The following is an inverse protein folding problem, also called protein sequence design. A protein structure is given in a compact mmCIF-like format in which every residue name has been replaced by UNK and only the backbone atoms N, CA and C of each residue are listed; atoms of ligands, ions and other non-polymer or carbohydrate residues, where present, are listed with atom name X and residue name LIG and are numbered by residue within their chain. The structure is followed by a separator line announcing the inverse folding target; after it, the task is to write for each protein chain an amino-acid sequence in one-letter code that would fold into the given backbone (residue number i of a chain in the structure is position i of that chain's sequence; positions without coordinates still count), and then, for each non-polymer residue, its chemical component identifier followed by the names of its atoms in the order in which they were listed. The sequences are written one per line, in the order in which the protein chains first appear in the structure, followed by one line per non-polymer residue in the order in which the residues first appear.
data_IF_345734237892
#
_entry.id   IF_345734237892
#
_cell.length_a   1.000
_cell.length_b   1.000
_cell.length_c   1.000
_cell.angle_alpha   90.00
_cell.angle_beta   90.00
_cell.angle_gamma   90.00
#
_symmetry.space_group_name_H-M   'P 1'
#
loop_
_entity.id
_entity.type
_entity.pdbx_description
1 polymer ?
#
# COMPACT_ATOMS: atom_id res chain seq x y z
N UNK A 1 44.67 44.13 13.02
CA UNK A 1 44.63 43.36 12.24
C UNK A 1 43.84 41.75 11.88
N UNK A 2 42.66 42.00 12.75
CA UNK A 2 41.88 40.52 13.22
C UNK A 2 41.39 39.73 12.09
N UNK A 3 41.96 39.13 12.22
CA UNK A 3 40.94 38.01 10.47
C UNK A 3 39.88 37.09 11.90
N UNK A 4 38.90 37.86 11.16
CA UNK A 4 37.43 36.61 11.93
C UNK A 4 37.28 36.09 10.86
N UNK A 5 37.41 34.35 11.13
CA UNK A 5 37.14 33.60 10.30
C UNK A 5 35.70 32.76 9.93
N UNK A 6 34.92 32.85 8.90
CA UNK A 6 33.35 32.70 9.42
C UNK A 6 33.64 30.95 9.37
N UNK A 7 32.67 30.78 10.39
CA UNK A 7 32.41 29.47 10.39
C UNK A 7 31.66 29.19 9.83
N UNK A 8 31.55 28.54 9.20
CA UNK A 8 30.45 27.95 7.61
C UNK A 8 29.68 26.52 8.34
N UNK A 9 28.57 26.82 8.71
CA UNK A 9 28.25 25.64 9.70
C UNK A 9 27.25 24.95 8.21
N UNK A 10 28.23 23.77 7.95
CA UNK A 10 26.95 22.85 6.78
C UNK A 10 26.27 21.89 7.38
N UNK A 11 25.02 22.51 7.25
CA UNK A 11 23.70 21.90 7.23
C UNK A 11 23.77 20.60 6.51
N UNK A 12 24.37 19.02 7.21
CA UNK A 12 23.92 17.96 6.24
C UNK A 12 22.41 17.74 6.52
N UNK A 13 22.08 18.11 5.13
CA UNK A 13 20.42 17.37 4.86
C UNK A 13 20.69 16.12 4.89
N UNK A 14 20.12 15.32 6.33
CA UNK A 14 19.96 13.69 5.73
C UNK A 14 18.61 13.92 4.97
N UNK A 15 19.19 13.61 3.54
CA UNK A 15 18.02 12.91 2.45
C UNK A 15 17.91 11.88 3.15
N UNK A 16 16.93 11.10 3.94
CA UNK A 16 16.38 10.35 3.96
C UNK A 16 16.20 9.80 2.59
N UNK A 17 16.63 8.33 2.01
CA UNK A 17 16.05 7.82 0.77
C UNK A 17 14.59 7.14 1.69
N UNK A 18 13.48 7.54 0.56
CA UNK A 18 11.85 6.88 0.93
C UNK A 18 11.80 5.64 0.50
N UNK A 19 10.74 4.89 0.80
CA UNK A 19 10.60 3.39 1.06
C UNK A 19 9.53 3.52 -0.28
N UNK A 20 9.88 2.82 -0.77
CA UNK A 20 8.96 2.64 -2.58
C UNK A 20 8.63 0.98 -2.92
N UNK A 21 7.57 0.70 -2.55
CA UNK A 21 7.18 -0.94 -2.83
C UNK A 21 5.53 -0.79 -3.25
N UNK A 22 5.03 -1.82 -4.09
CA UNK A 22 3.39 -1.82 -4.54
C UNK A 22 3.50 -3.48 -4.82
N UNK A 23 2.36 -3.78 -4.96
CA UNK A 23 2.03 -5.40 -5.78
C UNK A 23 2.06 -4.83 -6.97
N UNK A 24 2.65 -5.85 -7.75
CA UNK A 24 2.74 -6.17 -8.72
C UNK A 24 1.96 -7.08 -9.85
N UNK A 25 1.87 -8.35 -9.19
CA UNK A 25 0.69 -8.91 -8.97
C UNK A 25 0.08 -9.70 -8.27
N UNK A 26 -1.15 -10.20 -8.07
CA UNK A 26 -1.93 -9.83 -8.89
C UNK A 26 -2.37 -8.22 -9.72
N UNK A 27 -3.13 -7.70 -10.71
CA UNK A 27 -2.64 -6.40 -10.94
C UNK A 27 -3.38 -6.09 -9.61
N UNK A 28 -3.01 -4.79 -9.29
CA UNK A 28 -3.75 -3.71 -7.84
C UNK A 28 -4.87 -3.32 -8.27
N UNK A 29 -5.53 -2.87 -7.80
CA UNK A 29 -6.18 -1.22 -7.78
C UNK A 29 -5.03 -0.30 -8.50
N UNK A 30 -5.84 0.65 -9.41
CA UNK A 30 -4.96 1.65 -10.44
C UNK A 30 -5.67 3.08 -10.25
N UNK A 31 -5.49 4.06 -10.42
CA UNK A 31 -5.79 5.37 -10.51
C UNK A 31 -6.43 5.75 -11.73
N UNK A 32 -7.56 6.19 -12.09
CA UNK A 32 -8.38 6.41 -12.73
C UNK A 32 -9.02 7.97 -12.62
N UNK A 33 -10.66 7.77 -13.32
CA UNK A 33 -11.57 9.13 -12.89
C UNK A 33 -12.35 8.93 -11.85
N UNK A 34 -12.56 8.03 -11.41
CA UNK A 34 -13.39 8.06 -9.98
C UNK A 34 -12.15 8.52 -8.52
N UNK A 35 -10.81 7.97 -8.96
CA UNK A 35 -9.80 8.18 -8.01
C UNK A 35 -9.19 10.08 -8.10
N UNK A 36 -9.50 10.35 -9.17
CA UNK A 36 -9.72 11.85 -9.29
C UNK A 36 -10.97 12.78 -8.51
N UNK A 37 -11.88 11.97 -9.02
CA UNK A 37 -13.35 12.49 -8.94
C UNK A 37 -13.56 12.54 -6.83
N UNK A 38 -12.55 11.94 -6.53
CA UNK A 38 -12.90 11.42 -4.88
C UNK A 38 -11.88 11.94 -4.11
N UNK A 39 -10.59 11.65 -4.97
CA UNK A 39 -9.22 12.42 -3.81
C UNK A 39 -8.48 13.41 -4.42
N UNK A 40 -8.98 14.55 -5.35
CA UNK A 40 -8.95 15.61 -5.71
C UNK A 40 -7.56 15.56 -6.83
N UNK A 41 -7.62 16.53 -7.91
CA UNK A 41 -6.66 16.13 -8.57
C UNK A 41 -4.73 16.61 -8.40
N UNK A 42 -4.83 17.29 -7.36
CA UNK A 42 -3.65 17.78 -6.82
C UNK A 42 -3.11 16.72 -5.69
N UNK A 43 -4.00 15.96 -5.23
CA UNK A 43 -3.71 14.44 -4.49
C UNK A 43 -3.25 13.33 -5.31
N UNK A 44 -4.41 13.16 -5.91
CA UNK A 44 -3.70 12.17 -7.26
C UNK A 44 -2.81 12.40 -8.41
N UNK A 45 -2.54 13.54 -8.44
CA UNK A 45 -1.32 13.88 -9.32
C UNK A 45 -0.07 13.59 -8.64
N UNK A 46 -0.08 13.93 -7.44
CA UNK A 46 0.80 13.37 -6.53
C UNK A 46 1.30 11.80 -6.04
N UNK A 47 0.21 11.32 -6.28
CA UNK A 47 0.35 9.17 -5.80
C UNK A 47 0.68 9.21 -7.51
N UNK A 48 0.58 9.40 -8.51
CA UNK A 48 0.74 9.57 -9.82
C UNK A 48 1.66 9.57 -10.07
N UNK A 49 2.85 10.26 -9.55
CA UNK A 49 4.09 10.88 -10.04
C UNK A 49 4.92 9.89 -8.84
N UNK A 50 4.49 9.06 -8.54
CA UNK A 50 4.91 7.83 -7.64
C UNK A 50 4.13 7.06 -7.06
N UNK A 51 3.95 6.29 -8.23
CA UNK A 51 2.75 4.92 -7.61
C UNK A 51 3.31 3.85 -6.82
N UNK A 52 4.82 3.75 -6.23
CA UNK A 52 5.55 2.86 -5.07
C UNK A 52 5.58 3.97 -4.26
N UNK A 53 5.91 4.94 -3.76
CA UNK A 53 6.85 5.93 -2.87
C UNK A 53 5.37 5.99 -1.93
N UNK A 54 5.93 6.92 -0.43
CA UNK A 54 4.64 6.64 0.75
C UNK A 54 3.64 7.70 0.21
N UNK A 55 2.65 7.31 1.11
CA UNK A 55 1.40 8.01 1.24
C UNK A 55 1.25 9.34 1.42
N UNK A 56 2.65 9.27 3.03
CA UNK A 56 2.36 10.50 3.29
C UNK A 56 3.27 11.97 2.61
N UNK A 57 3.54 11.52 1.42
CA UNK A 57 4.17 12.18 0.47
C UNK A 57 2.80 13.27 -0.30
N UNK A 58 1.51 12.52 -0.30
CA UNK A 58 0.81 13.07 -1.33
C UNK A 58 -0.24 13.85 0.02
N UNK A 59 -0.44 13.71 1.09
CA UNK A 59 -0.73 14.91 2.01
C UNK A 59 -0.87 15.82 2.24
N UNK A 60 0.30 16.57 1.57
CA UNK A 60 0.34 18.31 1.98
C UNK A 60 -0.07 18.73 0.43
N UNK A 61 -0.71 17.91 -0.19
CA UNK A 61 -1.70 18.36 -1.41
C UNK A 61 -3.21 18.34 -0.99
N UNK A 62 -3.46 17.55 0.09
CA UNK A 62 -5.19 17.83 0.46
C UNK A 62 -5.58 19.07 0.27
N UNK A 63 -6.62 19.25 -0.64
CA UNK A 63 -7.43 20.91 -0.69
C UNK A 63 -8.92 20.15 -0.38
N UNK A 64 -9.42 21.53 -0.82
CA UNK A 64 -11.10 21.41 -0.54
C UNK A 64 -11.90 20.55 -1.24
N UNK A 65 -11.31 19.93 -2.18
CA UNK A 65 -11.74 18.64 -3.52
C UNK A 65 -11.81 17.44 -2.68
N UNK A 66 -10.70 17.05 -1.63
CA UNK A 66 -10.22 16.21 -1.24
C UNK A 66 -11.70 15.06 -0.32
N UNK A 67 -11.92 13.80 -0.81
CA UNK A 67 -13.00 13.20 0.06
C UNK A 67 -12.73 11.73 0.15
N UNK A 68 -11.85 11.68 0.57
CA UNK A 68 -10.89 10.11 -0.11
C UNK A 68 -10.62 9.50 0.96
N UNK A 69 -10.21 8.37 1.10
CA UNK A 69 -9.54 7.81 2.03
C UNK A 69 -8.19 7.31 1.66
N UNK A 70 -7.04 8.01 1.75
CA UNK A 70 -5.52 7.82 0.69
C UNK A 70 -5.07 6.45 1.76
N UNK A 71 -5.34 6.02 2.96
CA UNK A 71 -5.16 5.26 3.37
C UNK A 71 -5.86 3.91 3.63
N UNK A 72 -6.79 3.92 2.69
CA UNK A 72 -7.35 3.10 2.00
C UNK A 72 -6.59 2.98 0.44
N UNK A 73 -6.52 1.25 0.31
CA UNK A 73 -6.22 0.96 -1.29
C UNK A 73 -5.27 2.10 -1.69
N UNK A 74 -4.79 3.11 -0.96
CA UNK A 74 -3.84 4.72 -1.15
C UNK A 74 -5.21 5.75 -1.99
N UNK A 75 -6.44 5.35 -1.67
CA UNK A 75 -7.42 6.25 -2.04
C UNK A 75 -7.85 5.54 -3.32
N UNK A 76 -7.32 4.33 -4.06
CA UNK A 76 -7.84 3.96 -5.44
C UNK A 76 -9.38 3.62 -5.11
N UNK A 77 -10.24 3.90 -6.46
CA UNK A 77 -11.76 3.47 -6.27
C UNK A 77 -12.17 2.00 -7.12
N UNK A 78 -12.60 1.36 -6.65
CA UNK A 78 -13.28 0.47 -7.35
C UNK A 78 -13.59 0.18 -8.34
N UNK A 79 -14.47 1.21 -8.78
CA UNK A 79 -15.03 1.68 -10.24
C UNK A 79 -13.84 1.75 -11.39
N UNK A 80 -12.69 2.03 -10.69
CA UNK A 80 -11.32 2.07 -12.02
C UNK A 80 -11.15 0.81 -12.02
N UNK A 81 -11.63 -0.27 -11.39
CA UNK A 81 -10.39 -1.60 -11.25
C UNK A 81 -11.58 -2.50 -11.56
N UNK A 82 -12.98 -2.45 -12.21
CA UNK A 82 -13.69 -3.32 -12.09
C UNK A 82 -13.34 -4.54 -13.44
N UNK A 83 -12.35 -4.10 -13.89
CA UNK A 83 -12.10 -5.00 -15.12
C UNK A 83 -10.72 -6.31 -14.51
N UNK A 84 -10.09 -6.13 -12.99
CA UNK A 84 -9.19 -6.99 -12.32
C UNK A 84 -9.39 -7.40 -10.84
N UNK A 85 -11.30 -7.70 -11.40
CA UNK A 85 -12.09 -8.34 -9.94
C UNK A 85 -11.12 -9.96 -9.77
N UNK A 86 -10.80 -10.34 -8.74
CA UNK A 86 -10.67 -11.43 -8.72
C UNK A 86 -12.18 -12.66 -8.77
N UNK A 87 -11.99 -13.37 -8.89
CA UNK A 87 -13.45 -14.23 -8.73
C UNK A 87 -12.81 -15.52 -7.92
N UNK A 88 -12.80 -16.14 -6.36
CA UNK A 88 -12.40 -16.60 -5.61
C UNK A 88 -13.21 -17.65 -4.89
N UNK A 89 -12.84 -18.86 -4.91
CA UNK A 89 -13.53 -20.00 -4.19
C UNK A 89 -12.52 -19.63 -2.91
N UNK A 90 -13.31 -20.34 -1.61
CA UNK A 90 -12.77 -20.92 -0.43
C UNK A 90 -11.35 -22.19 -0.47
N UNK A 91 -10.38 -21.79 -0.38
CA UNK A 91 -9.33 -22.53 -0.13
C UNK A 91 -8.19 -22.24 -1.00
N UNK A 92 -9.06 -21.56 -1.85
CA UNK A 92 -7.89 -20.64 -3.23
C UNK A 92 -6.69 -20.54 -2.71
N UNK A 93 -5.54 -20.38 -3.53
CA UNK A 93 -4.30 -20.23 -3.58
C UNK A 93 -3.82 -19.39 -4.43
N UNK A 94 -3.58 -17.64 -3.64
CA UNK A 94 -3.17 -16.75 -5.14
C UNK A 94 -1.87 -16.38 -4.68
N UNK A 95 -1.14 -16.12 -5.78
CA UNK A 95 0.21 -16.22 -5.63
C UNK A 95 0.26 -14.80 -5.67
N UNK A 96 1.17 -13.73 -4.86
CA UNK A 96 1.40 -12.11 -4.80
C UNK A 96 2.98 -12.21 -5.02
N UNK A 97 3.20 -11.16 -6.35
CA UNK A 97 4.26 -10.41 -5.83
C UNK A 97 4.20 -8.93 -5.86
N UNK A 98 4.88 -8.21 -4.81
CA UNK A 98 5.45 -7.06 -4.29
C UNK A 98 6.41 -6.87 -5.07
N UNK A 99 6.21 -5.34 -5.84
CA UNK A 99 7.15 -4.64 -6.76
C UNK A 99 8.28 -3.82 -5.37
N UNK A 100 9.36 -4.13 -4.83
CA UNK A 100 10.30 -3.94 -3.49
C UNK A 100 11.26 -2.75 -4.44
N UNK A 101 10.91 -1.71 -4.58
CA UNK A 101 11.80 -0.98 -5.27
C UNK A 101 13.17 -0.24 -4.26
N UNK A 102 12.39 0.31 -3.24
CA UNK A 102 13.38 0.40 -2.02
C UNK A 102 12.74 -0.10 -0.40
N UNK A 103 13.58 -0.48 0.37
CA UNK A 103 13.46 -0.92 1.39
C UNK A 103 13.99 -0.48 2.60
N UNK A 104 13.22 0.27 3.55
CA UNK A 104 13.39 1.13 4.42
C UNK A 104 13.16 -0.04 5.85
N UNK A 105 13.85 -0.03 6.97
CA UNK A 105 13.96 -0.68 7.99
C UNK A 105 14.41 0.04 9.16
N UNK A 106 13.38 -0.63 10.48
CA UNK A 106 12.72 -1.42 10.46
C UNK A 106 10.79 -1.25 9.39
N UNK A 107 10.64 -2.49 9.46
CA UNK A 107 9.14 -2.03 9.60
C UNK A 107 8.07 -3.11 9.75
N UNK A 108 6.68 -3.12 9.20
CA UNK A 108 6.44 -4.31 9.50
C UNK A 108 4.95 -4.49 8.32
N UNK A 109 4.60 -5.18 7.59
CA UNK A 109 3.61 -5.68 6.57
C UNK A 109 2.55 -6.85 7.53
N UNK A 110 1.15 -6.62 5.94
CA UNK A 110 0.70 -8.06 6.32
C UNK A 110 -0.32 -7.76 4.79
N UNK A 111 -0.67 -8.83 4.39
CA UNK A 111 -1.53 -8.85 3.27
C UNK A 111 -2.73 -9.35 4.46
N UNK A 112 -4.09 -8.44 4.28
CA UNK A 112 -5.35 -8.87 5.17
C UNK A 112 -6.57 -8.80 3.99
N UNK A 113 -7.24 -9.08 4.27
CA UNK A 113 -8.92 -8.77 4.23
C UNK A 113 -9.89 -7.79 4.09
N UNK A 114 -9.84 -6.48 3.50
CA UNK A 114 -10.33 -5.23 4.38
C UNK A 114 -11.22 -5.03 3.75
N UNK A 115 -12.52 -4.38 4.83
CA UNK A 115 -14.03 -3.73 4.96
C UNK A 115 -13.57 -2.66 4.11
N UNK A 116 -14.38 -2.54 2.98
CA UNK A 116 -13.81 -1.08 1.97
C UNK A 116 -14.53 0.09 2.57
N UNK A 117 -15.61 -0.59 3.25
CA UNK A 117 -16.58 0.72 3.77
C UNK A 117 -16.55 0.97 5.41
N UNK A 118 -15.23 0.46 6.10
CA UNK A 118 -14.77 0.77 7.66
C UNK A 118 -13.23 0.83 7.43
N UNK A 119 -12.81 0.68 6.26
CA UNK A 119 -11.57 0.45 6.70
C UNK A 119 -11.25 -0.59 7.94
N UNK A 120 -11.67 -1.58 8.13
CA UNK A 120 -11.67 -2.36 9.35
C UNK A 120 -10.60 -4.07 8.48
N UNK A 121 -9.58 -4.47 9.49
CA UNK A 121 -9.32 -5.45 8.59
C UNK A 121 -10.47 -6.61 9.42
N UNK A 122 -11.12 -7.21 8.33
CA UNK A 122 -11.83 -8.66 8.34
C UNK A 122 -10.97 -9.80 8.76
N UNK A 123 -10.08 -10.24 8.38
CA UNK A 123 -8.76 -11.22 8.57
C UNK A 123 -7.57 -11.23 7.92
N UNK A 124 -6.71 -11.53 8.78
CA UNK A 124 -4.96 -11.18 7.94
C UNK A 124 -4.94 -12.65 7.60
N UNK A 125 -4.48 -12.81 6.35
CA UNK A 125 -3.98 -13.75 5.52
C UNK A 125 -2.49 -14.04 5.97
N UNK A 126 -1.73 -13.03 5.83
CA UNK A 126 -0.55 -13.05 6.03
C UNK A 126 0.21 -11.93 6.74
N UNK A 127 1.10 -11.84 7.78
CA UNK A 127 1.97 -10.97 8.74
C UNK A 127 3.19 -11.08 8.36
N UNK A 128 4.10 -9.92 8.85
CA UNK A 128 5.43 -9.90 8.80
C UNK A 128 5.97 -8.89 9.60
N UNK A 129 6.17 -9.40 11.10
CA UNK A 129 6.93 -8.70 11.87
C UNK A 129 8.10 -7.85 11.69
N UNK A 130 8.89 -8.04 10.93
CA UNK A 130 10.12 -7.52 10.29
C UNK A 130 9.93 -7.47 8.45
N UNK A 131 9.55 -6.36 8.44
CA UNK A 131 9.45 -6.13 6.59
C UNK A 131 10.04 -4.76 5.85
N UNK A 132 10.78 -5.01 5.26
CA UNK A 132 11.28 -5.80 4.06
C UNK A 132 12.65 -6.79 4.89
N UNK A 133 12.70 -6.38 6.48
CA UNK A 133 13.98 -6.85 6.88
C UNK A 133 13.69 -8.60 7.01
N UNK A 134 15.05 -8.98 6.55
CA UNK A 134 15.77 -10.52 6.42
C UNK A 134 15.99 -11.25 7.76
N UNK A 135 16.20 -10.39 8.65
CA UNK A 135 17.11 -11.04 10.23
C UNK A 135 16.57 -12.08 9.83
N UNK A 136 15.52 -12.68 9.87
CA UNK A 136 14.49 -14.58 10.10
C UNK A 136 14.78 -15.15 9.73
N UNK A 137 16.43 -14.86 8.82
CA UNK A 137 16.76 -16.00 8.03
C UNK A 137 15.92 -16.36 6.37
N UNK A 138 14.80 -15.45 6.73
CA UNK A 138 13.99 -15.60 4.69
C UNK A 138 14.82 -15.09 3.99
N UNK A 139 15.01 -14.45 2.96
CA UNK A 139 15.38 -14.13 1.52
C UNK A 139 14.38 -12.63 1.39
N UNK A 140 14.96 -11.91 0.29
CA UNK A 140 14.33 -10.88 -0.12
C UNK A 140 13.24 -11.25 -0.54
N UNK A 141 13.47 -11.92 -2.02
CA UNK A 141 12.43 -13.01 -2.45
C UNK A 141 11.07 -13.60 -1.59
N UNK A 142 11.66 -14.65 -0.86
CA UNK A 142 10.64 -15.24 -0.11
C UNK A 142 9.62 -14.16 0.67
N UNK A 143 9.94 -13.17 1.20
CA UNK A 143 9.20 -11.86 2.02
C UNK A 143 8.41 -10.47 0.54
N UNK A 144 9.06 -10.82 -0.94
CA UNK A 144 7.88 -10.01 -1.77
C UNK A 144 7.22 -11.30 -3.02
N UNK A 145 7.84 -12.28 -3.06
CA UNK A 145 6.96 -13.43 -3.54
C UNK A 145 6.05 -14.57 -2.13
N UNK A 146 4.88 -14.49 -2.06
CA UNK A 146 4.45 -14.91 -1.17
C UNK A 146 2.64 -15.59 -1.58
N UNK A 147 2.38 -16.62 -1.29
CA UNK A 147 0.94 -16.73 -1.42
C UNK A 147 0.21 -16.68 -0.01
N UNK A 148 -1.42 -16.20 -0.57
CA UNK A 148 -2.36 -15.93 0.43
C UNK A 148 -3.39 -17.13 0.09
N UNK A 149 -3.95 -17.79 0.95
CA UNK A 149 -4.88 -18.80 1.14
C UNK A 149 -6.21 -18.41 1.60
N UNK A 150 -7.32 -18.35 0.63
CA UNK A 150 -8.89 -17.54 0.87
C UNK A 150 -9.59 -18.32 2.27
N UNK A 151 -9.79 -17.95 3.42
CA UNK A 151 -10.50 -18.92 4.13
C UNK A 151 -12.34 -18.99 4.18
N UNK A 152 -12.71 -19.75 4.94
CA UNK A 152 -14.39 -19.78 4.77
C UNK A 152 -14.58 -18.93 5.72
N UNK A 153 -15.85 -18.22 5.32
CA UNK A 153 -16.98 -17.50 6.42
C UNK A 153 -16.24 -15.94 5.65
N UNK A 154 -16.23 -15.64 4.60
CA UNK A 154 -16.17 -14.58 3.79
C UNK A 154 -17.29 -14.12 2.84
N UNK A 155 -18.27 -15.45 2.98
CA UNK A 155 -19.15 -15.14 1.55
C UNK A 155 -20.27 -13.97 1.59
N UNK A 156 -20.93 -13.81 3.64
CA UNK A 156 -21.24 -13.04 3.56
C UNK A 156 -21.05 -11.32 3.42
N UNK A 157 -19.89 -11.42 3.99
CA UNK A 157 -19.06 -9.56 4.01
C UNK A 157 -18.44 -10.02 2.66
N UNK A 158 -17.92 -10.64 1.82
CA UNK A 158 -16.98 -10.07 0.56
C UNK A 158 -17.61 -10.93 -0.39
N UNK A 159 -18.99 -11.39 -0.77
CA UNK A 159 -19.89 -12.03 -1.70
C UNK A 159 -20.13 -11.34 -2.90
N UNK A 160 -19.71 -9.99 -2.68
CA UNK A 160 -19.56 -8.70 -3.93
C UNK A 160 -18.13 -7.96 -3.84
N UNK A 161 -18.18 -7.77 -5.42
CA UNK A 161 -17.23 -6.87 -5.15
C UNK A 161 -17.14 -5.87 -5.41
N UNK A 162 -16.01 -5.21 -4.64
CA UNK A 162 -15.32 -3.63 -4.16
C UNK A 162 -15.87 -3.63 -2.82
N UNK A 163 -16.90 -4.82 -2.21
CA UNK A 163 -17.10 -4.51 -0.70
C UNK A 163 -15.55 -4.96 0.69
N UNK A 164 -15.08 -5.74 -0.34
CA UNK A 164 -14.04 -6.44 0.03
C UNK A 164 -12.52 -6.13 -0.65
N UNK A 165 -11.32 -5.81 -0.04
CA UNK A 165 -9.94 -6.23 -1.07
C UNK A 165 -9.11 -7.17 0.18
N UNK A 166 -7.93 -8.01 -0.84
CA UNK A 166 -6.90 -8.25 -0.58
C UNK A 166 -5.92 -6.82 -0.39
N UNK A 167 -6.10 -6.25 0.86
CA UNK A 167 -5.02 -5.18 1.04
C UNK A 167 -3.40 -5.17 1.59
N UNK A 168 -2.21 -5.53 0.68
CA UNK A 168 -1.01 -5.19 1.19
C UNK A 168 -0.84 -4.20 1.99
N UNK A 169 -0.38 -4.27 2.45
CA UNK A 169 0.03 -3.28 3.63
C UNK A 169 1.72 -3.34 4.57
N UNK A 170 2.61 -2.17 4.39
CA UNK A 170 3.71 -1.83 5.04
C UNK A 170 3.56 -0.78 5.67
N UNK A 171 4.15 -0.60 6.67
CA UNK A 171 4.58 0.85 7.40
C UNK A 171 6.14 0.14 7.76
N UNK A 172 6.79 1.70 7.43
CA UNK A 172 7.86 2.09 7.08
C UNK A 172 8.14 2.46 8.72
N UNK A 173 8.92 1.84 9.74
CA UNK A 173 9.37 2.81 11.03
C UNK A 173 9.65 4.24 10.96
N UNK A 174 11.13 3.77 10.26
CA UNK A 174 11.89 4.74 10.84
C UNK A 174 12.01 6.15 9.91
N UNK A 175 10.86 6.51 8.68
CA UNK A 175 10.46 7.48 8.68
C UNK A 175 9.15 7.97 8.31
N UNK A 176 8.42 7.13 9.30
CA UNK A 176 6.99 6.99 9.76
C UNK A 176 6.01 7.01 7.84
N UNK A 177 6.24 6.30 7.62
CA UNK A 177 5.60 6.07 5.52
C UNK A 177 4.73 4.49 5.95
N UNK A 178 3.80 4.87 4.85
CA UNK A 178 2.84 4.06 4.81
C UNK A 178 2.79 3.73 3.15
N UNK A 179 2.46 2.47 2.88
CA UNK A 179 2.24 1.95 1.51
C UNK A 179 1.51 0.90 1.10
N UNK A 180 0.67 1.17 0.87
CA UNK A 180 -0.53 -0.11 0.57
C UNK A 180 -0.46 -0.28 -1.20
N UNK A 181 -1.59 -1.27 -1.30
CA UNK A 181 -1.98 -1.73 -2.60
C UNK A 181 -3.15 -2.52 -2.55
N UNK A 182 -4.08 -2.56 -3.10
CA UNK A 182 -5.18 -3.86 -3.21
C UNK A 182 -5.49 -4.50 -4.51
N UNK A 183 -6.40 -5.62 -3.51
CA UNK A 183 -6.84 -6.26 -5.28
C UNK A 183 -8.24 -6.71 -4.64
N UNK A 184 -8.88 -6.44 -5.82
CA UNK A 184 -10.72 -6.62 -5.69
C UNK A 184 -10.60 -7.73 -5.94
N UNK A 185 -11.93 -8.53 -5.09
CA UNK A 185 -12.69 -9.96 -5.45
C UNK A 185 -13.46 -10.06 -4.86
N UNK A 186 -14.50 -11.42 -5.01
CA UNK A 186 -15.39 -11.89 -4.64
C UNK A 186 -15.24 -13.03 -4.70
N UNK A 187 -15.91 -13.64 -3.34
CA UNK A 187 -16.33 -15.51 -3.10
C UNK A 187 -17.54 -15.29 -3.95
N UNK A 188 -16.87 -16.59 -4.45
CA UNK A 188 -17.65 -17.53 -5.14
C UNK A 188 -18.16 -18.69 -4.48
N UNK A 189 -19.77 -18.75 -4.68
CA UNK A 189 -20.12 -20.18 -3.48
C UNK A 189 -20.04 -21.30 -4.51
#
# INVERSE_FOLDING_TARGET
MFLTTPIILLSSAVVGVLGHARIDSPTPRLTGSAHTSTCGSAVVKKLESDNTGPIENSVPYIDSDYNCDIYLCRGYQFEDNTSNVLELAVDEVIPFHINLVAGHKPGYANASVVDTSTNEVVVALKTWDHWPDVTDGSTYDEKTNFNVTIPSGLESACGTAGKCVIQWYWYAIANDQTYESCHDFYIVS
#
